data_IF_801287426373
#
_entry.id   IF_801287426373
#
_cell.length_a   1.000
_cell.length_b   1.000
_cell.length_c   1.000
_cell.angle_alpha   90.00
_cell.angle_beta   90.00
_cell.angle_gamma   90.00
#
_symmetry.space_group_name_H-M   'P 1'
#
loop_
_entity.id
_entity.type
_entity.pdbx_description
1 polymer ?
#
# COMPACT_ATOMS: atom_id res chain seq x y z
N UNK A 1 -0.75 25.00 -8.61
CA UNK A 1 0.16 24.68 -8.93
C UNK A 1 0.32 23.99 -10.07
N UNK A 2 0.74 24.03 -11.55
CA UNK A 2 0.77 23.24 -12.37
C UNK A 2 0.97 22.10 -12.33
N UNK A 3 -0.16 21.47 -13.08
CA UNK A 3 0.09 19.99 -13.16
C UNK A 3 0.99 19.68 -14.03
N UNK A 4 2.17 19.43 -13.17
CA UNK A 4 3.20 18.32 -14.11
C UNK A 4 3.17 17.11 -14.83
N UNK A 5 2.65 16.60 -15.59
CA UNK A 5 2.82 14.99 -16.07
C UNK A 5 3.62 14.01 -15.46
N UNK A 6 5.13 14.37 -15.62
CA UNK A 6 6.22 13.92 -14.72
C UNK A 6 5.96 13.73 -13.36
N UNK A 7 5.59 14.59 -12.40
CA UNK A 7 5.33 14.84 -10.99
C UNK A 7 3.90 14.00 -10.41
N UNK A 8 3.20 13.96 -11.95
CA UNK A 8 1.62 13.10 -11.09
C UNK A 8 2.43 11.60 -11.19
N UNK A 9 3.46 11.19 -12.58
CA UNK A 9 3.76 9.93 -12.54
C UNK A 9 5.00 9.53 -11.80
N UNK A 10 5.80 10.42 -11.52
CA UNK A 10 7.43 9.89 -10.60
C UNK A 10 7.27 10.36 -9.42
N UNK A 11 6.15 11.13 -9.10
CA UNK A 11 6.15 11.30 -7.73
C UNK A 11 6.80 13.33 -7.43
N UNK A 12 6.41 14.04 -6.44
CA UNK A 12 6.66 15.54 -6.56
C UNK A 12 8.06 15.42 -5.74
N UNK A 13 8.77 16.21 -5.74
CA UNK A 13 9.83 16.58 -4.63
C UNK A 13 8.81 16.01 -3.27
N UNK A 14 9.69 15.63 -2.40
CA UNK A 14 9.16 15.14 -0.82
C UNK A 14 10.29 15.82 0.17
N UNK A 15 9.74 15.89 1.62
CA UNK A 15 10.22 16.71 2.33
C UNK A 15 10.35 15.45 3.44
N UNK A 16 11.78 15.31 3.73
CA UNK A 16 12.19 14.04 4.76
C UNK A 16 13.34 14.50 5.83
N UNK A 17 13.32 13.95 6.62
CA UNK A 17 14.21 14.20 8.23
C UNK A 17 14.94 12.50 8.73
N UNK A 18 16.14 13.36 7.86
CA UNK A 18 17.37 12.60 8.58
C UNK A 18 17.25 12.18 10.05
N UNK A 19 17.39 11.67 10.73
CA UNK A 19 17.26 11.33 12.03
C UNK A 19 18.50 11.03 12.53
N UNK A 20 19.80 10.82 11.55
CA UNK A 20 21.45 11.23 11.70
C UNK A 20 21.82 12.58 11.49
N UNK A 21 21.43 13.50 10.73
CA UNK A 21 22.67 14.16 11.18
C UNK A 21 22.00 15.35 12.10
N UNK A 22 23.15 16.26 11.59
CA UNK A 22 23.93 17.03 13.11
C UNK A 22 22.59 17.92 13.01
N UNK A 23 22.17 18.03 14.52
CA UNK A 23 21.33 19.13 15.60
C UNK A 23 19.94 18.56 15.34
N UNK A 24 19.62 17.25 14.69
CA UNK A 24 18.60 16.75 14.56
C UNK A 24 18.18 15.76 15.95
N UNK A 25 18.85 15.01 16.52
CA UNK A 25 19.14 14.43 17.63
C UNK A 25 20.28 14.77 18.74
N UNK A 26 20.48 14.99 19.72
CA UNK A 26 21.78 15.00 20.14
C UNK A 26 21.87 13.82 21.01
N UNK A 27 20.94 12.79 21.35
CA UNK A 27 21.66 11.48 21.58
C UNK A 27 21.09 10.22 20.34
N UNK A 28 22.31 9.19 19.76
CA UNK A 28 21.63 8.63 18.87
C UNK A 28 21.06 7.19 19.16
N UNK A 29 20.88 7.21 20.66
CA UNK A 29 19.91 6.40 20.79
C UNK A 29 18.49 6.94 20.09
N UNK A 30 18.13 8.20 20.35
CA UNK A 30 16.97 8.65 19.97
C UNK A 30 16.52 8.88 18.70
N UNK A 31 17.66 8.99 17.77
CA UNK A 31 18.20 8.54 16.06
C UNK A 31 17.46 7.33 15.66
N UNK A 32 17.89 6.18 16.66
CA UNK A 32 17.95 4.88 16.47
C UNK A 32 16.55 4.40 16.63
N UNK A 33 15.61 5.16 18.05
CA UNK A 33 14.52 5.22 18.24
C UNK A 33 13.46 5.83 17.13
N UNK A 34 13.65 7.11 16.76
CA UNK A 34 13.15 7.29 15.62
C UNK A 34 12.92 6.91 14.15
N UNK A 35 14.10 6.11 13.61
CA UNK A 35 13.89 5.07 12.68
C UNK A 35 13.65 3.62 13.13
N UNK A 36 13.53 3.18 14.04
CA UNK A 36 12.78 2.26 14.30
C UNK A 36 11.43 2.14 14.46
N UNK A 37 10.55 3.34 15.40
CA UNK A 37 9.17 3.86 15.09
C UNK A 37 8.84 3.86 13.12
N UNK A 38 9.22 4.44 12.79
CA UNK A 38 9.45 4.64 11.26
C UNK A 38 9.32 3.49 10.32
N UNK A 39 10.17 2.63 10.78
CA UNK A 39 10.30 1.48 9.74
C UNK A 39 9.22 0.49 10.50
N UNK A 40 8.49 0.58 11.79
CA UNK A 40 8.10 -0.65 12.34
C UNK A 40 6.32 0.13 11.64
N UNK A 41 6.54 1.14 11.51
CA UNK A 41 4.95 1.71 10.93
C UNK A 41 5.15 1.41 9.58
N UNK A 42 6.08 1.75 8.46
CA UNK A 42 6.15 1.68 7.06
C UNK A 42 5.93 -0.21 6.92
N UNK A 43 6.66 -0.87 7.47
CA UNK A 43 7.37 -1.97 7.37
C UNK A 43 5.95 -2.86 7.61
N UNK A 44 5.37 -2.90 9.11
CA UNK A 44 4.53 -3.95 9.73
C UNK A 44 3.10 -2.94 9.53
N UNK A 45 2.97 -1.84 10.17
CA UNK A 45 1.67 -1.40 10.52
C UNK A 45 0.84 -0.88 9.32
N UNK A 46 1.46 -0.58 8.47
CA UNK A 46 0.60 0.14 7.08
C UNK A 46 0.38 -1.19 6.27
N UNK A 47 1.08 -2.07 6.05
CA UNK A 47 0.77 -3.32 5.33
C UNK A 47 -0.37 -4.45 5.87
N UNK A 48 -0.72 -4.31 7.50
CA UNK A 48 -1.39 -4.51 7.56
C UNK A 48 -3.08 -4.12 7.89
N UNK A 49 -3.05 -3.03 8.07
CA UNK A 49 -4.13 -1.72 8.15
C UNK A 49 -4.58 -2.06 6.55
N UNK A 50 -3.71 -1.53 5.64
CA UNK A 50 -4.01 -1.63 4.27
C UNK A 50 -4.48 -2.78 4.05
N UNK A 51 -3.92 -3.59 3.53
CA UNK A 51 -4.47 -5.20 3.09
C UNK A 51 -5.47 -5.18 3.59
N UNK A 52 -5.73 -5.44 4.58
CA UNK A 52 -7.29 -5.59 5.23
C UNK A 52 -8.15 -4.74 5.11
N UNK A 53 -8.09 -3.58 5.00
CA UNK A 53 -9.02 -2.61 4.39
C UNK A 53 -9.29 -2.50 2.94
N UNK A 54 -8.42 -2.83 2.57
CA UNK A 54 -8.27 -2.82 0.59
C UNK A 54 -8.67 -4.12 0.32
N UNK A 55 -8.07 -5.69 0.67
CA UNK A 55 -8.62 -6.73 0.18
C UNK A 55 -9.36 -7.25 1.30
N UNK A 56 -8.93 -7.21 2.38
CA UNK A 56 -10.27 -7.59 3.76
C UNK A 56 -11.98 -7.58 3.27
N UNK A 57 -11.98 -5.56 2.62
CA UNK A 57 -13.16 -4.80 2.92
C UNK A 57 -13.28 -4.45 1.53
N UNK A 58 -12.64 -3.35 0.81
CA UNK A 58 -13.06 -2.33 -0.17
C UNK A 58 -13.18 -3.45 -1.64
N UNK A 59 -12.35 -4.10 -1.87
CA UNK A 59 -12.69 -5.20 -2.77
C UNK A 59 -13.85 -5.74 -3.14
N UNK A 60 -13.81 -6.52 -1.91
CA UNK A 60 -14.98 -7.66 -1.40
C UNK A 60 -16.33 -7.14 -1.29
N UNK A 61 -16.35 -5.96 -0.63
CA UNK A 61 -17.25 -4.89 -0.39
C UNK A 61 -18.05 -4.53 -2.02
N UNK A 62 -17.16 -4.12 -3.07
CA UNK A 62 -17.14 -3.54 -4.47
C UNK A 62 -17.69 -4.78 -4.90
N UNK A 63 -17.30 -6.00 -5.02
CA UNK A 63 -17.63 -7.62 -5.88
C UNK A 63 -19.38 -7.82 -5.17
N UNK A 64 -19.37 -7.71 -4.18
CA UNK A 64 -20.44 -8.06 -3.61
C UNK A 64 -22.27 -6.79 -3.95
N UNK A 65 -21.68 -5.55 -4.01
CA UNK A 65 -22.51 -4.86 -4.62
C UNK A 65 -22.93 -5.67 -6.03
N UNK A 66 -21.60 -5.75 -6.88
CA UNK A 66 -21.82 -5.88 -8.24
C UNK A 66 -22.41 -7.54 -8.67
N UNK A 67 -22.19 -8.10 -7.58
CA UNK A 67 -23.07 -9.61 -7.43
C UNK A 67 -23.99 -9.77 -6.67
N UNK A 68 -25.25 -9.65 -7.68
CA UNK A 68 -26.53 -9.41 -6.89
C UNK A 68 -26.73 -10.53 -7.03
N UNK A 69 -27.42 -11.29 -6.04
CA UNK A 69 -28.68 -12.24 -6.11
C UNK A 69 -29.41 -12.48 -7.01
N UNK A 70 -29.56 -13.01 -7.91
CA UNK A 70 -30.23 -12.92 -9.21
C UNK A 70 -32.00 -12.92 -8.76
N UNK A 71 -32.27 -14.02 -7.65
CA UNK A 71 -33.50 -13.86 -7.01
C UNK A 71 -33.84 -13.04 -6.16
N UNK A 72 -33.45 -12.29 -5.08
CA UNK A 72 -33.22 -11.64 -4.26
C UNK A 72 -32.99 -10.20 -4.30
N UNK A 73 -31.93 -9.94 -5.43
CA UNK A 73 -31.12 -8.62 -5.25
C UNK A 73 -30.66 -8.38 -4.50
N UNK A 74 -30.17 -8.78 -3.58
CA UNK A 74 -29.47 -8.27 -2.41
C UNK A 74 -27.75 -9.19 -2.51
N UNK A 75 -26.67 -8.32 -1.66
CA UNK A 75 -25.68 -8.86 -1.89
C UNK A 75 -25.46 -10.37 -1.09
N UNK A 76 -24.31 -11.02 -1.87
CA UNK A 76 -23.92 -12.81 -0.95
C UNK A 76 -23.80 -12.20 0.06
N UNK A 77 -23.13 -10.89 0.92
CA UNK A 77 -22.45 -11.09 2.18
C UNK A 77 -20.84 -10.99 1.53
N UNK A 78 -20.38 -10.19 1.56
CA UNK A 78 -19.00 -9.61 0.98
C UNK A 78 -17.80 -10.58 1.78
N UNK A 79 -18.10 -10.85 2.98
CA UNK A 79 -17.21 -11.43 4.22
C UNK A 79 -16.93 -13.01 3.48
N UNK A 80 -18.10 -13.82 2.73
CA UNK A 80 -17.94 -15.05 2.15
C UNK A 80 -17.36 -14.83 0.56
N UNK A 81 -16.91 -13.91 0.08
CA UNK A 81 -16.20 -13.00 -1.09
C UNK A 81 -14.78 -13.85 -0.94
N UNK A 82 -14.17 -14.85 -2.03
CA UNK A 82 -12.86 -15.30 -1.89
C UNK A 82 -11.90 -13.68 -2.42
N UNK A 83 -10.87 -13.45 -1.45
CA UNK A 83 -9.92 -12.35 -1.73
C UNK A 83 -9.13 -12.31 -3.36
N UNK A 84 -9.26 -13.42 -3.78
CA UNK A 84 -8.57 -13.67 -5.35
C UNK A 84 -9.81 -13.42 -6.25
N UNK A 85 -10.97 -13.51 -5.58
CA UNK A 85 -12.07 -13.02 -7.15
C UNK A 85 -11.83 -11.81 -7.39
N UNK A 86 -11.35 -11.47 -8.72
CA UNK A 86 -11.78 -9.96 -8.82
C UNK A 86 -12.68 -9.55 -10.21
N UNK A 87 -13.29 -9.21 -9.77
CA UNK A 87 -14.44 -8.75 -11.53
C UNK A 87 -13.22 -7.16 -11.39
N UNK A 88 -13.82 -6.62 -13.02
CA UNK A 88 -12.90 -5.51 -13.58
C UNK A 88 -12.91 -4.75 -12.61
N UNK A 89 -14.60 -4.70 -11.86
CA UNK A 89 -14.61 -3.20 -10.71
C UNK A 89 -13.82 -2.87 -10.07
N UNK A 90 -13.20 -4.51 -9.06
CA UNK A 90 -12.14 -4.46 -8.27
C UNK A 90 -10.74 -3.81 -9.20
N UNK A 91 -10.66 -4.46 -9.89
CA UNK A 91 -9.18 -3.72 -10.79
C UNK A 91 -9.47 -2.53 -11.27
N UNK A 92 -10.34 -1.82 -11.32
CA UNK A 92 -10.21 -0.36 -11.45
C UNK A 92 -10.46 0.55 -10.06
N UNK A 93 -11.25 -0.47 -8.72
CA UNK A 93 -10.88 -0.01 -7.92
C UNK A 93 -9.59 0.00 -7.28
N UNK A 94 -8.67 -0.82 -6.98
CA UNK A 94 -7.78 -1.27 -7.02
C UNK A 94 -6.45 -0.16 -7.20
N UNK A 95 -6.76 0.41 -8.25
CA UNK A 95 -5.81 1.23 -9.16
C UNK A 95 -6.50 2.57 -8.79
N UNK A 96 -7.43 3.01 -8.52
CA UNK A 96 -8.08 4.08 -7.88
C UNK A 96 -7.34 4.43 -6.33
N UNK A 97 -7.90 3.02 -5.80
CA UNK A 97 -7.04 3.58 -4.33
C UNK A 97 -5.12 4.07 -4.66
N UNK A 98 -4.59 2.74 -5.62
CA UNK A 98 -3.28 3.89 -5.27
C UNK A 98 -2.54 4.89 -5.85
N UNK A 99 -3.36 5.23 -7.02
CA UNK A 99 -3.57 6.47 -7.43
C UNK A 99 -3.97 7.36 -6.42
N UNK A 100 -4.98 7.42 -5.66
CA UNK A 100 -5.44 8.49 -4.74
C UNK A 100 -4.20 8.59 -3.24
N UNK A 101 -3.69 7.63 -3.18
CA UNK A 101 -2.94 7.26 -1.58
C UNK A 101 -1.41 7.42 -1.79
N UNK A 102 -0.74 7.18 -3.27
CA UNK A 102 0.56 7.11 -3.59
C UNK A 102 0.50 8.29 -3.98
N UNK A 103 1.96 9.12 -3.93
CA UNK A 103 2.01 10.21 -4.85
C UNK A 103 2.80 9.56 -6.37
N UNK A 104 3.45 8.76 -6.42
CA UNK A 104 4.45 7.94 -7.52
C UNK A 104 3.34 6.98 -8.17
N UNK A 105 2.10 8.20 -9.00
CA UNK A 105 1.00 6.92 -9.74
C UNK A 105 1.45 5.90 -10.52
N UNK A 106 2.23 5.66 -11.64
CA UNK A 106 3.14 4.68 -12.06
C UNK A 106 3.68 3.61 -11.28
N UNK A 107 4.51 3.93 -9.74
CA UNK A 107 5.05 2.58 -9.31
C UNK A 107 4.00 2.14 -8.55
N UNK A 108 2.84 3.35 -7.78
CA UNK A 108 1.37 2.57 -7.70
C UNK A 108 0.87 1.65 -8.21
N UNK A 109 0.62 1.81 -9.46
CA UNK A 109 -0.17 1.49 -10.40
C UNK A 109 0.05 -0.46 -10.67
N UNK A 110 1.76 -0.35 -10.79
CA UNK A 110 1.92 -1.25 -11.60
C UNK A 110 2.57 -2.73 -10.14
N UNK A 111 2.79 -1.99 -9.13
CA UNK A 111 3.23 -2.44 -7.69
C UNK A 111 1.42 -3.22 -7.14
N UNK A 112 0.70 -2.41 -7.27
CA UNK A 112 -1.02 -2.54 -7.04
C UNK A 112 -1.15 -3.61 -7.95
N UNK A 113 -1.49 -3.88 -9.15
CA UNK A 113 -1.50 -4.54 -9.77
C UNK A 113 -0.66 -5.88 -10.19
N UNK A 114 0.25 -5.97 -9.68
CA UNK A 114 1.19 -6.97 -9.24
C UNK A 114 0.34 -7.73 -7.99
N UNK A 115 0.90 -7.15 -7.34
CA UNK A 115 -0.24 -8.08 -5.55
C UNK A 115 -1.59 -8.34 -5.93
N UNK A 116 -2.23 -7.32 -6.77
CA UNK A 116 -3.63 -8.24 -7.00
C UNK A 116 -3.44 -9.36 -8.18
N UNK A 117 -2.55 -9.33 -8.96
CA UNK A 117 -2.19 -10.61 -9.50
C UNK A 117 -1.96 -11.62 -8.98
N UNK A 118 -1.09 -11.84 -8.00
CA UNK A 118 -0.63 -12.68 -7.17
C UNK A 118 -1.76 -12.94 -6.45
N UNK A 119 -2.30 -12.11 -5.59
CA UNK A 119 -3.43 -12.86 -4.70
C UNK A 119 -4.35 -13.06 -5.21
N UNK A 120 -4.99 -13.07 -6.61
CA UNK A 120 -5.96 -13.54 -7.19
C UNK A 120 -5.30 -15.14 -7.93
N UNK A 121 -4.47 -15.46 -7.84
CA UNK A 121 -3.46 -17.26 -7.34
C UNK A 121 -3.89 -17.88 -6.42
N UNK A 122 -3.40 -17.18 -5.27
CA UNK A 122 -2.96 -18.01 -4.19
C UNK A 122 -4.46 -17.82 -3.04
N UNK A 123 -4.96 -16.66 -3.33
CA UNK A 123 -6.57 -16.37 -2.83
C UNK A 123 -6.31 -16.49 -1.05
N UNK A 124 -5.22 -15.92 -0.87
CA UNK A 124 -4.69 -16.08 0.61
C UNK A 124 -4.25 -14.19 0.89
N UNK A 125 -5.05 -13.96 2.04
CA UNK A 125 -4.91 -11.81 2.40
C UNK A 125 -3.50 -12.28 2.79
N UNK A 126 -2.91 -13.16 3.55
CA UNK A 126 -1.96 -12.98 3.95
C UNK A 126 -0.73 -13.13 3.02
N UNK A 127 -0.94 -13.46 2.05
CA UNK A 127 0.23 -12.89 0.72
C UNK A 127 0.38 -11.85 0.45
N UNK A 128 -1.12 -11.19 0.27
CA UNK A 128 -0.55 -9.55 0.00
C UNK A 128 0.27 -9.06 1.23
N UNK A 129 -0.41 -9.28 2.71
CA UNK A 129 0.61 -8.40 3.77
C UNK A 129 1.60 -8.60 3.71
N UNK A 130 2.21 -10.28 3.65
CA UNK A 130 3.87 -10.58 3.69
C UNK A 130 4.36 -9.72 2.55
N UNK A 131 4.11 -10.00 1.57
CA UNK A 131 4.48 -9.50 0.14
C UNK A 131 4.54 -7.47 0.69
N UNK A 132 3.37 -7.12 0.83
CA UNK A 132 3.66 -5.89 1.41
C UNK A 132 4.74 -5.01 1.97
N UNK A 133 4.85 -6.20 3.26
CA UNK A 133 5.81 -5.96 4.57
C UNK A 133 7.06 -6.58 3.82
N UNK A 134 7.63 -7.55 3.08
CA UNK A 134 8.84 -7.32 2.49
C UNK A 134 8.98 -6.00 1.45
N UNK A 135 8.59 -5.78 0.64
CA UNK A 135 8.37 -4.04 -0.20
C UNK A 135 8.91 -3.22 0.68
N UNK A 136 7.71 -2.87 1.70
CA UNK A 136 8.67 -2.14 2.40
C UNK A 136 9.68 -1.73 3.53
N UNK A 137 9.99 -2.93 3.83
CA UNK A 137 11.22 -3.28 5.02
C UNK A 137 12.42 -3.05 3.88
N UNK A 138 12.27 -3.42 2.44
CA UNK A 138 13.16 -3.44 1.53
C UNK A 138 13.24 -2.16 0.98
N UNK A 139 12.39 -1.43 1.50
CA UNK A 139 12.71 0.42 1.09
C UNK A 139 13.29 0.91 2.08
N UNK A 140 12.51 0.75 3.91
CA UNK A 140 13.43 1.04 4.83
C UNK A 140 14.68 1.19 5.04
N UNK A 141 14.89 -0.37 4.50
CA UNK A 141 16.51 -0.56 4.75
C UNK A 141 17.28 -0.19 3.38
N UNK A 142 16.77 -0.16 2.50
CA UNK A 142 17.09 0.29 1.57
C UNK A 142 17.19 2.47 1.54
N UNK A 143 16.76 3.31 2.12
CA UNK A 143 16.43 4.35 2.52
C UNK A 143 17.70 4.35 3.41
N UNK A 144 17.75 3.60 4.49
CA UNK A 144 19.40 3.46 5.60
C UNK A 144 20.15 3.88 4.75
N UNK A 145 20.66 2.34 3.95
CA UNK A 145 21.42 2.43 3.21
C UNK A 145 22.23 3.41 2.26
N UNK A 146 20.94 3.68 1.61
CA UNK A 146 21.67 5.13 0.81
C UNK A 146 21.60 6.21 0.75
N UNK A 147 20.74 6.42 2.41
CA UNK A 147 20.76 8.14 2.78
C UNK A 147 19.35 8.74 2.43
N UNK A 148 18.96 8.05 1.41
CA UNK A 148 17.50 8.21 1.18
C UNK A 148 16.08 8.58 2.26
N UNK A 149 15.97 9.52 3.04
CA UNK A 149 14.86 9.42 3.85
C UNK A 149 13.24 10.00 3.31
N UNK A 150 13.37 10.48 1.82
CA UNK A 150 12.08 10.82 1.30
C UNK A 150 11.36 9.41 0.96
N UNK A 151 12.03 8.24 1.28
CA UNK A 151 10.99 6.69 1.37
C UNK A 151 10.54 6.59 2.89
N UNK A 152 10.98 7.10 3.73
CA UNK A 152 10.92 6.69 5.38
C UNK A 152 9.52 7.95 5.62
#
# INVERSE_FOLDING_TARGET
IPFSPLDFLLGPARSAVDPFAEGVFEDPSLAWGFFAVRLFGLALMVPLIEEFFLRGFLLRFIQDRDAKDTETGEGINWLALSVGTLPMKAWIAVNAYAVLTHPEALAAVVWFSLVTWYVSKTKNIWDAVVFHMSTNLALGLYALLANDWTLL
#
